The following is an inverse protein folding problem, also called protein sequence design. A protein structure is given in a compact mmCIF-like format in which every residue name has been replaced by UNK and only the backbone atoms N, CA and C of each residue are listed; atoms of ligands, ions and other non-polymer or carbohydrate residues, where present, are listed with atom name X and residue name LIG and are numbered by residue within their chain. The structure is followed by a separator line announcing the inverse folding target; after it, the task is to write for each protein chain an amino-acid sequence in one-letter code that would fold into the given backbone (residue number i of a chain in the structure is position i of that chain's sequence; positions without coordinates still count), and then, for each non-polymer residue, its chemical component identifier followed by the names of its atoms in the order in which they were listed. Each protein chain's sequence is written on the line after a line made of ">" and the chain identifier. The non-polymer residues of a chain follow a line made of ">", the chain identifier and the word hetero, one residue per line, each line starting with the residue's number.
data_IF_798541386666
#
_entry.id   IF_798541386666
#
_cell.length_a   1.000
_cell.length_b   1.000
_cell.length_c   1.000
_cell.angle_alpha   90.00
_cell.angle_beta   90.00
_cell.angle_gamma   90.00
#
_symmetry.space_group_name_H-M   'P 1'
#
loop_
_entity.id
_entity.type
_entity.pdbx_description
1 polymer ?
#
# COMPACT_ATOMS: atom_id res chain seq x y z
N UNK A 1 -14.59 -18.50 28.23
CA UNK A 1 -15.99 -19.02 28.86
C UNK A 1 -16.70 -17.54 29.05
N UNK A 2 -17.81 -17.08 28.83
CA UNK A 2 -18.77 -15.94 29.23
C UNK A 2 -19.64 -16.68 29.92
N UNK A 3 -19.90 -15.81 31.41
CA UNK A 3 -20.01 -15.66 32.68
C UNK A 3 -21.93 -16.09 32.00
N UNK A 4 -22.27 -16.66 33.07
CA UNK A 4 -24.05 -16.97 33.14
C UNK A 4 -24.75 -15.88 32.75
N UNK A 5 -25.32 -15.58 31.93
CA UNK A 5 -26.31 -14.29 31.60
C UNK A 5 -27.46 -14.40 31.79
N UNK A 6 -27.74 -13.68 32.45
CA UNK A 6 -29.38 -13.22 33.00
C UNK A 6 -30.68 -13.86 32.11
N UNK A 7 -31.14 -14.83 31.96
CA UNK A 7 -32.39 -15.02 31.27
C UNK A 7 -32.88 -13.88 30.90
N UNK A 8 -33.16 -12.90 31.54
CA UNK A 8 -34.00 -11.93 31.56
C UNK A 8 -33.24 -10.64 29.89
N UNK A 9 -32.08 -11.23 29.96
CA UNK A 9 -31.35 -10.47 28.78
C UNK A 9 -31.83 -10.97 27.43
N UNK A 10 -31.72 -12.23 27.30
CA UNK A 10 -32.41 -13.23 25.97
C UNK A 10 -32.90 -12.41 25.01
N UNK A 11 -34.09 -12.21 25.42
CA UNK A 11 -34.78 -11.42 24.13
C UNK A 11 -33.67 -9.93 23.73
N UNK A 12 -32.92 -9.70 24.49
CA UNK A 12 -31.89 -8.16 23.68
C UNK A 12 -30.71 -8.54 23.45
N UNK A 13 -30.08 -9.99 23.64
CA UNK A 13 -29.14 -10.47 22.65
C UNK A 13 -29.15 -10.46 21.23
N UNK A 14 -28.91 -10.06 20.85
CA UNK A 14 -29.25 -10.82 18.90
C UNK A 14 -28.20 -11.59 18.95
N UNK A 15 -28.88 -12.30 18.05
CA UNK A 15 -28.13 -13.69 17.89
C UNK A 15 -27.30 -13.84 17.19
N UNK A 16 -26.36 -12.37 16.81
CA UNK A 16 -24.91 -12.48 16.02
C UNK A 16 -23.96 -13.50 16.41
N UNK A 17 -23.50 -14.53 15.61
CA UNK A 17 -22.35 -14.99 15.50
C UNK A 17 -21.18 -14.53 14.82
N UNK A 18 -20.43 -13.67 16.11
CA UNK A 18 -18.91 -13.25 15.41
C UNK A 18 -18.49 -14.12 15.34
N UNK A 19 -17.29 -14.81 14.20
CA UNK A 19 -16.60 -15.12 13.61
C UNK A 19 -15.56 -14.74 13.78
N UNK A 20 -14.30 -15.41 14.62
CA UNK A 20 -12.97 -14.43 14.33
C UNK A 20 -12.16 -15.59 13.56
N UNK A 21 -11.70 -14.65 12.31
CA UNK A 21 -10.40 -15.11 11.49
C UNK A 21 -9.22 -14.38 11.96
N UNK A 22 -8.17 -15.38 11.38
CA UNK A 22 -7.13 -15.22 11.83
C UNK A 22 -6.07 -15.82 10.01
N UNK A 23 -6.23 -14.59 9.41
CA UNK A 23 -5.35 -14.93 8.09
C UNK A 23 -4.03 -15.45 8.25
N UNK A 24 -3.16 -15.44 9.53
CA UNK A 24 -2.31 -16.03 9.25
C UNK A 24 -2.38 -17.90 9.36
N UNK A 25 -3.49 -18.27 9.72
CA UNK A 25 -3.61 -19.21 10.06
C UNK A 25 -4.64 -20.58 8.93
N UNK A 26 -5.21 -19.50 8.01
CA UNK A 26 -6.00 -19.86 6.73
C UNK A 26 -5.19 -20.83 5.95
N UNK A 27 -5.68 -21.97 5.60
CA UNK A 27 -4.83 -22.97 5.04
C UNK A 27 -5.35 -23.03 3.20
N UNK A 28 -6.58 -22.36 3.23
CA UNK A 28 -7.07 -22.91 2.17
C UNK A 28 -8.50 -21.69 1.73
N UNK A 29 -7.39 -20.67 1.14
CA UNK A 29 -8.31 -19.27 0.52
C UNK A 29 -9.24 -19.26 -0.51
N UNK A 30 -9.57 -21.05 -1.06
CA UNK A 30 -10.52 -20.42 -2.35
C UNK A 30 -11.86 -20.84 -1.54
N UNK A 31 -12.22 -20.90 -0.29
CA UNK A 31 -13.11 -21.26 0.53
C UNK A 31 -13.98 -19.10 0.85
N UNK A 32 -12.76 -18.49 0.30
CA UNK A 32 -13.46 -17.05 0.46
C UNK A 32 -13.98 -16.86 -1.22
N UNK A 33 -14.90 -16.89 -1.96
CA UNK A 33 -15.39 -16.26 -3.30
C UNK A 33 -15.35 -14.92 -3.73
N UNK A 34 -15.49 -14.13 -2.65
CA UNK A 34 -15.58 -12.51 -2.20
C UNK A 34 -13.67 -11.63 -2.17
N UNK A 35 -14.24 -10.57 -2.25
CA UNK A 35 -12.57 -9.58 -1.93
C UNK A 35 -12.17 -9.73 -0.97
N UNK A 36 -13.14 -10.86 0.46
CA UNK A 36 -11.85 -10.79 1.60
C UNK A 36 -10.84 -12.28 1.07
N UNK A 37 -11.14 -12.23 0.12
CA UNK A 37 -10.08 -13.83 -0.60
C UNK A 37 -8.79 -12.78 -0.84
N UNK A 38 -8.52 -12.09 -2.09
CA UNK A 38 -7.24 -11.63 -2.14
C UNK A 38 -6.36 -10.60 -0.62
N UNK A 39 -7.75 -10.02 -0.22
CA UNK A 39 -7.38 -9.41 1.42
C UNK A 39 -6.66 -10.71 2.23
N UNK A 40 -6.89 -11.43 2.16
CA UNK A 40 -6.48 -12.49 3.60
C UNK A 40 -5.15 -13.18 2.94
N UNK A 41 -4.97 -13.41 1.90
CA UNK A 41 -3.95 -13.65 0.92
C UNK A 41 -3.14 -12.82 0.98
N UNK A 42 -3.23 -11.57 0.55
CA UNK A 42 -2.05 -10.38 0.82
C UNK A 42 -1.52 -10.62 2.08
N UNK A 43 -2.58 -10.54 3.02
CA UNK A 43 -1.89 -10.25 4.69
C UNK A 43 -0.83 -11.74 5.05
N UNK A 44 -1.47 -12.19 4.82
CA UNK A 44 -0.70 -14.17 4.77
C UNK A 44 0.95 -13.95 3.99
N UNK A 45 0.84 -13.04 3.16
CA UNK A 45 2.30 -13.09 2.76
C UNK A 45 2.76 -11.76 2.78
N UNK A 46 2.26 -10.92 3.32
CA UNK A 46 2.82 -9.33 3.08
C UNK A 46 4.07 -9.10 4.39
N UNK A 47 4.49 -10.12 4.78
CA UNK A 47 6.13 -10.34 4.93
C UNK A 47 6.76 -10.84 4.40
N UNK A 48 6.45 -11.11 3.15
CA UNK A 48 7.45 -12.21 2.23
C UNK A 48 7.22 -11.87 0.63
N UNK A 49 8.17 -10.92 0.19
CA UNK A 49 8.09 -9.79 -0.84
C UNK A 49 8.01 -10.68 -2.26
N UNK A 50 8.85 -11.86 -2.95
CA UNK A 50 8.83 -12.94 -3.26
C UNK A 50 7.18 -13.13 -2.95
N UNK A 51 6.91 -14.05 -2.07
CA UNK A 51 5.58 -14.73 -2.37
C UNK A 51 4.36 -13.66 -2.90
N UNK A 52 4.69 -12.62 -2.10
CA UNK A 52 3.85 -11.29 -2.61
C UNK A 52 3.63 -10.78 -4.02
N UNK A 53 4.74 -10.67 -4.15
CA UNK A 53 5.09 -10.31 -5.89
C UNK A 53 4.30 -11.81 -6.49
N UNK A 54 5.04 -12.50 -6.63
CA UNK A 54 4.75 -13.59 -7.32
C UNK A 54 2.82 -14.07 -7.04
N UNK A 55 2.14 -13.54 -5.89
CA UNK A 55 0.57 -13.94 -5.81
C UNK A 55 -0.23 -12.81 -6.69
N UNK A 56 0.42 -11.32 -6.45
CA UNK A 56 0.16 -10.54 -7.26
C UNK A 56 0.29 -10.30 -8.84
N UNK A 57 1.13 -11.25 -9.51
CA UNK A 57 1.65 -11.10 -11.06
C UNK A 57 0.77 -12.46 -11.49
N UNK A 58 0.73 -13.74 -10.66
CA UNK A 58 0.49 -14.99 -11.10
C UNK A 58 -0.72 -15.20 -11.46
N UNK A 59 -1.66 -14.81 -10.22
CA UNK A 59 -2.95 -15.19 -9.77
C UNK A 59 -4.11 -14.21 -10.44
N UNK A 60 -4.70 -14.73 -11.19
CA UNK A 60 -5.97 -14.00 -12.19
C UNK A 60 -6.89 -12.96 -11.00
N UNK A 61 -7.17 -13.71 -10.20
CA UNK A 61 -7.94 -13.32 -9.02
C UNK A 61 -7.50 -11.53 -8.93
N UNK A 62 -6.55 -11.45 -8.60
CA UNK A 62 -5.82 -9.91 -9.01
C UNK A 62 -5.88 -9.21 -9.89
N UNK A 63 -6.23 -9.89 -11.00
CA UNK A 63 -6.42 -8.95 -12.22
C UNK A 63 -7.76 -7.80 -12.14
N UNK A 64 -8.58 -8.31 -11.30
CA UNK A 64 -10.26 -7.40 -11.34
C UNK A 64 -10.32 -7.53 -9.83
N UNK A 65 -9.85 -6.68 -8.82
CA UNK A 65 -10.59 -6.51 -7.60
C UNK A 65 -11.18 -5.18 -7.85
N UNK A 66 -12.16 -5.67 -6.43
CA UNK A 66 -13.34 -4.19 -6.27
C UNK A 66 -12.67 -3.37 -5.32
N UNK A 67 -12.81 -1.92 -5.68
CA UNK A 67 -11.96 -0.43 -5.63
C UNK A 67 -12.14 -0.84 -3.33
N UNK A 68 -13.30 -1.35 -2.94
CA UNK A 68 -13.43 -1.22 -1.51
C UNK A 68 -12.28 -2.58 -1.22
N UNK A 69 -12.46 -3.74 -1.80
CA UNK A 69 -10.93 -4.33 -1.41
C UNK A 69 -9.81 -3.92 -1.22
N UNK A 70 -9.20 -2.95 -2.75
CA UNK A 70 -8.27 -2.24 -2.65
C UNK A 70 -7.94 -1.16 -1.81
N UNK A 71 -9.13 -0.61 -1.15
CA UNK A 71 -9.25 0.05 -0.23
C UNK A 71 -8.63 -0.57 1.10
N UNK A 72 -9.36 -1.63 1.26
CA UNK A 72 -9.28 -2.50 2.79
C UNK A 72 -7.34 -3.03 2.61
N UNK A 73 -7.28 -3.36 1.24
CA UNK A 73 -5.73 -3.48 1.53
C UNK A 73 -4.61 -2.54 1.68
N UNK A 74 -4.95 -1.25 1.17
CA UNK A 74 -4.07 -0.24 2.01
C UNK A 74 -4.57 0.06 3.16
N UNK A 75 -5.33 0.12 3.64
CA UNK A 75 -5.57 -0.06 5.01
C UNK A 75 -4.81 -1.03 6.06
N UNK A 76 -4.80 -2.12 6.15
CA UNK A 76 -4.87 -3.32 6.50
C UNK A 76 -3.02 -3.58 6.30
N UNK A 77 -2.69 -3.71 5.01
CA UNK A 77 -1.54 -4.04 5.02
C UNK A 77 -0.48 -2.93 5.11
N UNK A 78 -1.02 -1.47 4.91
CA UNK A 78 -0.32 -0.07 5.14
C UNK A 78 0.53 0.29 3.61
N UNK A 79 -0.34 -0.02 2.41
CA UNK A 79 0.00 0.13 1.31
C UNK A 79 -0.52 1.21 0.87
N UNK A 80 0.37 2.11 -0.30
CA UNK A 80 -0.72 3.62 -0.94
C UNK A 80 -0.50 3.18 -2.16
N UNK A 81 -1.00 1.77 -2.59
CA UNK A 81 -1.49 1.87 -4.35
C UNK A 81 -2.40 2.40 -4.58
N UNK A 82 -1.70 3.19 -5.65
CA UNK A 82 -2.80 4.32 -6.34
C UNK A 82 -3.84 3.04 -7.81
N UNK A 83 -5.10 3.99 -7.24
CA UNK A 83 -6.22 3.36 -8.28
C UNK A 83 -7.39 4.56 -8.58
N UNK A 84 -8.04 4.58 -9.57
CA UNK A 84 -9.19 5.48 -9.63
C UNK A 84 -10.33 5.43 -9.57
N UNK A 85 -10.44 6.07 -8.16
CA UNK A 85 -12.18 5.98 -7.82
C UNK A 85 -13.28 6.08 -8.78
N UNK A 86 -13.21 6.04 -9.58
CA UNK A 86 -14.44 6.11 -10.53
C UNK A 86 -14.06 4.92 -11.25
N UNK A 87 -13.28 4.39 -10.93
CA UNK A 87 -13.53 2.75 -11.54
C UNK A 87 -14.11 1.75 -10.69
N UNK A 88 -14.97 0.77 -10.84
CA UNK A 88 -15.56 -0.29 -10.33
C UNK A 88 -14.71 -1.33 -10.14
N UNK A 89 -13.43 -1.70 -10.69
CA UNK A 89 -12.55 -3.02 -10.78
C UNK A 89 -11.08 -2.12 -11.13
N UNK A 90 -10.02 -2.64 -10.32
CA UNK A 90 -9.02 -2.42 -10.52
C UNK A 90 -7.56 -3.63 -10.73
N UNK A 91 -7.05 -3.48 -11.77
CA UNK A 91 -6.10 -4.28 -12.20
C UNK A 91 -4.70 -4.23 -10.98
N UNK A 92 -5.03 -5.10 -10.00
CA UNK A 92 -3.89 -4.77 -8.83
C UNK A 92 -2.11 -5.24 -9.26
N UNK A 93 -1.91 -5.89 -10.61
CA UNK A 93 -1.21 -6.38 -11.54
C UNK A 93 -0.12 -5.18 -11.83
N UNK A 94 -1.12 -4.46 -12.46
CA UNK A 94 -0.56 -3.01 -12.95
C UNK A 94 -0.25 -2.11 -11.76
N UNK A 95 -1.34 -2.20 -10.77
CA UNK A 95 -1.26 -0.99 -9.97
C UNK A 95 -0.40 -1.15 -8.43
N UNK A 96 0.06 -2.40 -8.82
CA UNK A 96 1.42 -3.09 -7.86
C UNK A 96 2.58 -2.48 -8.64
N UNK A 97 2.76 -2.81 -10.02
CA UNK A 97 3.55 -2.44 -10.66
C UNK A 97 4.31 -1.51 -10.68
N UNK A 98 3.42 -0.32 -11.33
CA UNK A 98 3.30 1.21 -11.09
C UNK A 98 3.91 1.57 -9.31
N UNK A 99 3.14 1.09 -8.50
CA UNK A 99 4.19 1.65 -7.15
C UNK A 99 5.28 1.10 -6.95
N UNK A 100 5.70 0.20 -7.59
CA UNK A 100 6.69 -0.16 -7.71
C UNK A 100 7.73 0.43 -8.40
N UNK A 101 7.21 1.07 -9.32
CA UNK A 101 8.41 2.19 -10.19
C UNK A 101 7.88 3.40 -9.71
N UNK A 102 7.09 3.83 -8.87
CA UNK A 102 7.29 4.95 -8.13
C UNK A 102 7.94 4.71 -7.11
N UNK A 103 8.05 3.62 -6.26
CA UNK A 103 8.74 3.71 -4.96
C UNK A 103 10.79 4.28 -5.51
N UNK A 104 10.74 3.34 -6.78
CA UNK A 104 12.05 3.32 -7.17
C UNK A 104 12.36 5.04 -7.87
N UNK A 105 11.28 5.22 -8.57
CA UNK A 105 11.66 7.26 -8.72
C UNK A 105 11.49 7.99 -7.82
N UNK A 106 10.96 7.78 -6.24
CA UNK A 106 11.39 8.66 -5.20
C UNK A 106 12.71 8.04 -4.36
N UNK A 107 12.89 6.86 -4.29
CA UNK A 107 14.07 6.55 -3.88
C UNK A 107 15.21 7.39 -4.70
N UNK A 108 15.42 7.63 -6.20
CA UNK A 108 16.09 8.42 -7.21
C UNK A 108 16.16 9.99 -6.70
N UNK A 109 14.97 10.23 -6.15
CA UNK A 109 14.67 11.55 -6.15
C UNK A 109 15.31 12.03 -4.81
N UNK A 110 15.18 11.06 -3.59
CA UNK A 110 15.64 11.60 -2.02
C UNK A 110 17.38 11.31 -2.50
N UNK A 111 18.03 10.37 -3.21
CA UNK A 111 19.51 10.41 -3.35
C UNK A 111 19.96 11.75 -4.08
N UNK A 112 19.25 12.19 -5.19
CA UNK A 112 19.73 13.40 -5.41
C UNK A 112 19.79 14.51 -4.25
N UNK A 113 18.54 14.51 -3.98
CA UNK A 113 18.07 15.14 -2.73
C UNK A 113 19.40 15.66 -1.32
N UNK A 114 19.67 14.34 -0.99
CA UNK A 114 20.68 14.17 -0.26
C UNK A 114 22.19 14.84 -0.99
N UNK A 115 22.35 14.57 -2.15
CA UNK A 115 23.36 14.92 -2.64
C UNK A 115 23.69 16.43 -2.78
N UNK A 116 22.51 17.15 -3.24
CA UNK A 116 22.32 18.45 -3.20
C UNK A 116 22.70 19.26 -1.91
N UNK A 117 21.96 18.98 -0.44
CA UNK A 117 21.95 18.66 0.77
C UNK A 117 23.72 19.07 0.87
N UNK A 118 24.47 17.72 0.59
CA UNK A 118 25.39 17.15 0.83
C UNK A 118 26.67 18.76 0.18
N UNK A 119 26.17 19.19 -0.49
CA UNK A 119 27.65 20.35 -1.31
C UNK A 119 27.63 19.40 -2.12
N UNK A 120 27.59 17.75 -2.69
CA UNK A 120 28.35 17.20 -3.42
C UNK A 120 27.84 17.72 -5.03
N UNK A 121 26.63 18.38 -5.36
CA UNK A 121 26.11 18.74 -6.47
C UNK A 121 25.26 20.40 -6.46
N UNK A 122 25.86 20.37 -7.62
CA UNK A 122 24.92 22.09 -7.24
C UNK A 122 23.68 21.46 -7.72
N UNK A 123 22.16 21.98 -7.27
CA UNK A 123 20.87 22.59 -7.18
C UNK A 123 20.59 22.16 -8.23
N UNK A 124 21.09 22.95 -9.17
CA UNK A 124 20.03 23.36 -10.94
C UNK A 124 20.68 22.12 -11.78
N UNK A 125 22.30 21.14 -11.09
CA UNK A 125 22.26 20.21 -11.70
C UNK A 125 21.76 19.39 -11.04
N UNK A 126 20.96 19.15 -10.14
CA UNK A 126 19.80 17.92 -9.23
C UNK A 126 18.82 17.89 -10.20
N UNK A 127 18.18 19.52 -10.22
CA UNK A 127 17.10 19.67 -10.92
C UNK A 127 16.94 19.03 -12.42
N UNK A 128 17.99 19.26 -13.22
CA UNK A 128 18.03 18.47 -14.58
C UNK A 128 18.33 17.15 -14.42
N UNK A 129 19.18 16.50 -13.35
CA UNK A 129 19.14 14.91 -13.58
C UNK A 129 17.43 14.54 -13.34
N UNK A 130 16.65 15.02 -12.60
CA UNK A 130 15.29 14.88 -12.78
C UNK A 130 14.47 15.43 -13.71
N UNK A 131 14.62 15.94 -14.09
CA UNK A 131 14.25 16.28 -15.32
C UNK A 131 12.75 17.35 -15.14
N UNK A 132 13.18 18.11 -14.12
CA UNK A 132 11.99 19.12 -13.28
C UNK A 132 12.86 20.60 -13.24
N UNK A 133 11.93 21.48 -13.58
CA UNK A 133 11.87 22.71 -13.23
C UNK A 133 12.52 23.49 -11.80
N UNK A 134 14.29 24.21 -11.67
CA UNK A 134 14.22 24.43 -10.54
C UNK A 134 13.30 24.91 -9.22
N UNK A 135 12.39 25.75 -9.38
CA UNK A 135 11.34 26.06 -8.46
C UNK A 135 10.55 24.84 -8.55
N UNK A 136 10.01 23.54 -8.84
CA UNK A 136 9.60 22.89 -8.79
C UNK A 136 10.51 21.45 -7.83
N UNK A 137 11.93 21.80 -7.72
CA UNK A 137 12.65 20.84 -7.14
C UNK A 137 13.01 20.95 -5.99
N UNK A 138 13.18 22.50 -5.81
CA UNK A 138 13.54 23.27 -4.42
C UNK A 138 12.02 22.48 -3.79
N UNK A 139 10.69 22.82 -4.13
CA UNK A 139 9.53 23.05 -3.25
C UNK A 139 9.47 20.87 -2.79
N UNK A 140 10.34 20.00 -3.99
CA UNK A 140 9.81 19.07 -3.48
C UNK A 140 10.87 18.04 -2.61
N UNK A 141 12.25 18.95 -2.41
CA UNK A 141 13.03 18.81 -2.23
C UNK A 141 12.85 19.69 -0.24
N UNK A 142 12.06 20.60 -0.32
CA UNK A 142 11.54 20.87 1.07
C UNK A 142 10.58 20.12 1.81
N UNK A 143 9.79 20.03 0.70
CA UNK A 143 8.39 18.63 1.17
C UNK A 143 8.98 17.73 1.81
N UNK A 144 10.26 17.22 0.98
CA UNK A 144 10.72 15.19 1.03
C UNK A 144 11.83 16.05 2.94
N UNK A 145 11.66 17.62 3.15
CA UNK A 145 12.76 17.67 4.78
C UNK A 145 14.08 18.35 4.37
N UNK A 146 14.55 17.92 2.96
CA UNK A 146 16.06 18.28 2.35
C UNK A 146 16.11 19.99 2.55
N UNK A 147 17.22 20.50 3.28
CA UNK A 147 17.31 22.03 2.78
C UNK A 147 19.02 21.93 1.40
N UNK A 148 18.47 23.29 0.75
CA UNK A 148 19.65 23.54 -0.30
C UNK A 148 20.92 24.10 0.56
N UNK A 149 22.22 23.74 0.18
CA UNK A 149 23.27 24.01 0.88
C UNK A 149 23.31 25.77 1.07
N UNK A 150 23.63 26.64 2.46
CA UNK A 150 24.10 27.98 2.23
C UNK A 150 24.48 28.49 1.48
N UNK A 151 24.95 28.75 0.34
CA UNK A 151 25.75 29.37 -0.59
C UNK A 151 26.69 30.31 0.03
N UNK A 152 27.91 29.58 0.29
CA UNK A 152 29.22 30.48 1.42
C UNK A 152 29.62 31.06 0.46
#
# INVERSE_FOLDING_TARGET
>A
MMPHIDKRFRPFINDYRINLLNPLEITDFSKFETGLRPLFELLKNASDEEKLNDLITKDETFTRVDVETVAAINLFVGTDIKYDENEEVVNMCKAWDDHKKRGIQEGRYLEIYSLVQDGIIEPELGAKRLNMPFADFERAMQKAGYKLPELA
#
